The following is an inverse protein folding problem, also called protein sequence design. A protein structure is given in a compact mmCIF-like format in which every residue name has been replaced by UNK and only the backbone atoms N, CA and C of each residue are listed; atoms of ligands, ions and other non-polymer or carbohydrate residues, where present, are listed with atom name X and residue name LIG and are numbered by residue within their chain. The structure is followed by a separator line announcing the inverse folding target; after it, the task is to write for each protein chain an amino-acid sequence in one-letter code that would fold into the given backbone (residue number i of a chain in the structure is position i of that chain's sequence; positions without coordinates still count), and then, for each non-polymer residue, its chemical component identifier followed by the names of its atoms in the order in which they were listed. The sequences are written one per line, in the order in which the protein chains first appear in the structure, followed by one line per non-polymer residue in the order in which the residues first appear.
data_IF_754378712946
#
_entry.id   IF_754378712946
#
_cell.length_a   1.000
_cell.length_b   1.000
_cell.length_c   1.000
_cell.angle_alpha   90.00
_cell.angle_beta   90.00
_cell.angle_gamma   90.00
#
_symmetry.space_group_name_H-M   'P 1'
#
loop_
_entity.id
_entity.type
_entity.pdbx_description
1 polymer ?
#
# COMPACT_ATOMS: atom_id res chain seq x y z
N UNK A 1 -9.39 -22.06 20.05
CA UNK A 1 -8.64 -22.47 19.11
C UNK A 1 -8.49 -21.19 18.61
N UNK A 2 -7.11 -20.89 17.62
CA UNK A 2 -6.64 -19.85 16.72
C UNK A 2 -7.82 -20.03 15.56
N UNK A 3 -8.44 -18.70 15.18
CA UNK A 3 -9.25 -18.71 14.51
C UNK A 3 -8.73 -18.81 12.94
N UNK A 4 -9.36 -19.02 11.60
CA UNK A 4 -8.63 -19.82 10.57
C UNK A 4 -8.65 -18.97 9.79
N UNK A 5 -7.73 -18.72 8.54
CA UNK A 5 -7.20 -17.90 8.07
C UNK A 5 -8.11 -17.04 7.18
N UNK A 6 -9.17 -18.60 7.02
CA UNK A 6 -10.50 -17.97 6.21
C UNK A 6 -11.31 -16.91 7.71
N UNK A 7 -11.74 -17.57 8.57
CA UNK A 7 -12.38 -16.82 9.80
C UNK A 7 -11.56 -15.13 9.89
N UNK A 8 -10.41 -15.28 9.52
CA UNK A 8 -9.39 -14.02 9.62
C UNK A 8 -10.25 -13.20 8.75
N UNK A 9 -10.28 -13.39 7.13
CA UNK A 9 -10.12 -12.59 6.13
C UNK A 9 -11.49 -12.46 6.35
N UNK A 10 -12.75 -13.09 6.48
CA UNK A 10 -14.25 -13.13 6.51
C UNK A 10 -14.20 -11.81 8.14
N UNK A 11 -13.03 -11.13 8.16
CA UNK A 11 -13.42 -9.88 9.13
C UNK A 11 -12.76 -8.58 8.65
N UNK A 12 -12.86 -9.40 7.43
CA UNK A 12 -12.90 -7.94 6.32
C UNK A 12 -13.81 -6.85 5.97
N UNK A 13 -14.43 -5.79 6.55
CA UNK A 13 -15.60 -5.28 6.45
C UNK A 13 -16.12 -4.27 4.91
N UNK A 14 -16.71 -4.75 4.43
CA UNK A 14 -17.31 -4.34 3.16
C UNK A 14 -17.71 -2.93 3.03
N UNK A 15 -17.55 -1.58 1.99
CA UNK A 15 -16.75 -1.92 1.54
C UNK A 15 -15.31 -2.00 1.72
N UNK A 16 -14.14 -2.74 1.06
CA UNK A 16 -13.02 -2.56 1.39
C UNK A 16 -11.49 -1.49 0.67
N UNK A 17 -10.88 -1.13 1.24
CA UNK A 17 -9.98 -0.06 0.70
C UNK A 17 -8.55 -0.76 0.64
N UNK A 18 -8.21 -1.33 -0.40
CA UNK A 18 -6.41 -1.95 -0.29
C UNK A 18 -5.50 -0.37 -0.68
N UNK A 19 -4.94 -0.34 0.56
CA UNK A 19 -3.74 0.91 0.30
C UNK A 19 -2.40 0.21 0.49
N UNK A 20 -2.09 1.14 -0.58
CA UNK A 20 0.02 1.31 -0.49
C UNK A 20 0.28 2.47 -0.42
N UNK A 21 1.24 2.73 0.04
CA UNK A 21 1.80 3.89 0.08
C UNK A 21 3.67 3.94 -0.48
N UNK A 22 4.07 4.39 -1.26
CA UNK A 22 5.23 5.18 -1.69
C UNK A 22 5.95 6.26 -1.28
N UNK A 23 6.98 5.96 -0.44
CA UNK A 23 7.68 7.07 0.15
C UNK A 23 9.27 7.30 -0.57
N UNK A 24 9.90 8.17 -0.36
CA UNK A 24 11.06 8.80 -0.52
C UNK A 24 11.46 9.76 0.43
N UNK A 25 12.94 9.26 0.29
CA UNK A 25 13.93 9.58 1.65
C UNK A 25 15.28 10.32 0.77
N UNK A 26 15.65 11.25 1.46
CA UNK A 26 16.99 12.20 0.85
C UNK A 26 18.28 12.43 1.78
N UNK A 27 19.00 12.40 1.61
CA UNK A 27 20.52 12.42 2.38
C UNK A 27 20.47 14.12 3.03
N UNK A 28 20.22 14.66 1.39
CA UNK A 28 19.68 16.36 1.79
C UNK A 28 18.07 16.18 2.27
N UNK A 29 17.69 17.42 2.56
CA UNK A 29 16.33 17.44 2.81
C UNK A 29 15.93 18.58 1.68
N UNK A 30 14.86 18.18 1.01
CA UNK A 30 14.62 19.07 -0.31
C UNK A 30 13.72 20.08 0.59
N UNK A 31 13.37 20.38 1.54
CA UNK A 31 12.39 21.01 2.46
C UNK A 31 13.30 21.52 3.87
N UNK A 32 13.36 22.98 4.08
CA UNK A 32 13.99 23.00 5.19
C UNK A 32 13.75 22.99 6.80
N UNK A 33 12.32 21.91 6.91
CA UNK A 33 11.86 21.77 8.01
C UNK A 33 12.01 20.19 8.44
N UNK A 34 12.63 19.28 6.92
CA UNK A 34 12.77 17.67 6.79
C UNK A 34 14.10 17.43 7.29
N UNK A 35 13.70 16.50 8.83
CA UNK A 35 15.22 15.80 8.64
C UNK A 35 15.51 15.28 7.79
N UNK A 36 17.16 14.85 7.36
CA UNK A 36 17.71 14.50 6.49
C UNK A 36 17.69 12.47 6.89
N UNK A 37 17.28 11.84 6.12
CA UNK A 37 16.76 10.88 5.75
C UNK A 37 14.82 10.62 6.71
N UNK A 38 14.21 10.95 6.60
CA UNK A 38 13.35 11.55 6.86
C UNK A 38 12.35 10.57 5.69
N UNK A 39 11.43 9.58 6.13
CA UNK A 39 11.04 9.20 4.96
C UNK A 39 9.35 10.35 4.57
N UNK A 40 9.50 10.61 3.64
CA UNK A 40 8.15 11.74 2.97
C UNK A 40 7.13 10.94 2.42
N UNK A 41 6.07 10.31 2.66
CA UNK A 41 4.97 10.45 1.65
C UNK A 41 4.63 10.93 0.63
N UNK A 42 4.84 10.40 -0.44
CA UNK A 42 4.72 11.00 -1.85
C UNK A 42 3.75 10.38 -2.55
N UNK A 43 3.18 9.35 -2.62
CA UNK A 43 2.09 8.33 -3.37
C UNK A 43 1.28 7.57 -2.71
N UNK A 44 0.34 6.97 -2.65
CA UNK A 44 -0.96 6.61 -2.83
C UNK A 44 -1.52 5.49 -3.86
N UNK A 45 -2.10 4.20 -3.43
CA UNK A 45 -2.82 3.75 -4.38
C UNK A 45 -4.25 3.13 -3.49
N UNK A 46 -5.07 2.87 -3.82
CA UNK A 46 -6.16 2.37 -3.25
C UNK A 46 -7.64 1.95 -3.96
N UNK A 47 -7.24 0.54 -4.16
CA UNK A 47 -8.11 -0.15 -5.37
C UNK A 47 -9.40 -0.44 -4.17
N UNK A 48 -10.62 -0.01 -4.30
CA UNK A 48 -11.54 -0.16 -3.33
C UNK A 48 -12.66 -1.69 -4.39
N UNK A 49 -13.07 -2.34 -3.10
CA UNK A 49 -13.87 -3.34 -3.43
C UNK A 49 -15.24 -3.21 -2.84
N UNK A 50 -16.50 -3.80 -3.15
CA UNK A 50 -17.93 -3.77 -2.85
C UNK A 50 -17.99 -5.43 -1.99
N UNK A 51 -16.97 -6.41 -2.37
CA UNK A 51 -17.27 -7.51 -2.21
C UNK A 51 -15.99 -8.79 -2.32
N UNK A 52 -15.59 -9.20 -1.80
CA UNK A 52 -14.42 -10.22 -2.46
C UNK A 52 -13.77 -10.12 -3.86
N UNK A 53 -12.65 -9.69 -3.63
CA UNK A 53 -12.55 -9.63 -5.58
C UNK A 53 -13.48 -8.91 -6.57
N UNK A 54 -14.11 -7.85 -6.22
CA UNK A 54 -14.87 -7.23 -7.24
C UNK A 54 -14.44 -5.72 -6.70
N UNK A 55 -13.15 -5.30 -7.28
CA UNK A 55 -12.79 -4.28 -7.79
C UNK A 55 -13.92 -3.25 -8.69
N UNK A 56 -14.38 -2.61 -7.74
CA UNK A 56 -15.17 -1.33 -8.63
C UNK A 56 -14.60 -0.07 -8.39
N UNK A 57 -13.36 0.25 -8.05
CA UNK A 57 -13.13 1.90 -8.30
C UNK A 57 -11.67 1.88 -7.86
N UNK A 58 -10.80 2.55 -8.60
CA UNK A 58 -9.70 2.85 -7.97
C UNK A 58 -9.09 4.33 -8.21
N UNK A 59 -8.49 4.86 -6.45
CA UNK A 59 -8.10 5.79 -6.27
C UNK A 59 -6.63 6.37 -6.27
N UNK A 60 -6.03 6.93 -6.57
CA UNK A 60 -4.62 7.24 -6.47
C UNK A 60 -4.01 8.58 -6.19
N UNK A 61 -2.82 8.58 -5.45
CA UNK A 61 -1.97 10.10 -5.73
C UNK A 61 -0.77 9.96 -5.86
N UNK A 62 -0.14 11.61 -6.74
CA UNK A 62 1.46 11.29 -6.96
C UNK A 62 1.34 12.65 -6.84
N UNK A 63 2.52 13.01 -5.65
CA UNK A 63 2.80 14.50 -5.18
C UNK A 63 3.38 15.20 -6.51
N UNK A 64 2.98 16.28 -6.21
CA UNK A 64 4.11 17.10 -7.43
C UNK A 64 5.00 17.39 -6.79
N UNK A 65 6.31 17.07 -7.40
CA UNK A 65 7.64 17.23 -6.63
C UNK A 65 8.23 18.49 -6.60
N UNK A 66 7.54 19.87 -7.18
CA UNK A 66 7.98 21.08 -6.92
C UNK A 66 7.50 22.09 -5.68
N UNK A 67 6.34 20.77 -5.03
CA UNK A 67 6.00 22.13 -3.52
C UNK A 67 5.86 20.47 -2.34
N UNK A 68 5.76 21.03 -1.22
CA UNK A 68 5.37 19.88 -0.17
C UNK A 68 3.90 19.66 -0.02
N UNK A 69 3.80 18.72 -0.54
CA UNK A 69 2.43 18.10 -0.66
C UNK A 69 1.48 17.33 0.80
N UNK A 70 2.36 16.91 1.49
CA UNK A 70 2.12 16.33 2.59
C UNK A 70 0.78 16.19 3.21
N UNK A 71 0.33 17.58 3.42
CA UNK A 71 -1.24 18.52 3.65
C UNK A 71 -2.12 17.84 2.59
N UNK A 72 -1.82 18.13 1.20
CA UNK A 72 -2.50 18.58 0.67
C UNK A 72 -3.11 16.34 0.49
N UNK A 73 -1.74 15.70 0.68
CA UNK A 73 -2.08 14.19 0.33
C UNK A 73 -2.72 13.65 1.02
N UNK A 74 -2.67 14.04 2.86
CA UNK A 74 -3.70 13.61 4.02
C UNK A 74 -5.42 13.72 3.75
N UNK A 75 -5.47 15.29 3.45
CA UNK A 75 -6.57 15.40 3.05
C UNK A 75 -7.12 14.61 2.14
N UNK A 76 -6.53 14.44 0.89
CA UNK A 76 -7.12 13.67 0.06
C UNK A 76 -7.34 12.29 0.02
N UNK A 77 -6.27 11.35 1.19
CA UNK A 77 -6.48 9.94 1.52
C UNK A 77 -7.61 9.81 2.19
N UNK A 78 -7.82 10.97 3.53
CA UNK A 78 -9.12 10.88 4.24
C UNK A 78 -10.27 10.65 3.30
N UNK A 79 -10.03 11.93 2.19
CA UNK A 79 -11.82 11.84 1.36
C UNK A 79 -12.24 10.66 0.85
N UNK A 80 -10.54 9.69 -0.06
CA UNK A 80 -10.76 9.01 -0.67
C UNK A 80 -11.37 7.35 0.09
N UNK A 81 -10.59 7.31 1.10
CA UNK A 81 -10.66 6.40 2.34
C UNK A 81 -12.28 6.51 2.78
N UNK A 82 -13.15 7.33 3.20
CA UNK A 82 -14.23 7.76 3.76
C UNK A 82 -14.17 7.31 5.19
N UNK A 83 -15.42 6.65 5.40
CA UNK A 83 -15.41 6.46 6.80
C UNK A 83 -15.68 5.21 7.50
N UNK A 84 -16.23 4.36 6.45
CA UNK A 84 -16.56 3.02 6.92
C UNK A 84 -16.10 1.82 6.24
N UNK A 85 -15.94 0.88 6.63
CA UNK A 85 -15.10 -0.55 6.21
C UNK A 85 -13.84 -0.45 6.29
N UNK A 86 -13.30 -1.92 5.71
CA UNK A 86 -11.80 -1.74 6.45
C UNK A 86 -10.87 -1.19 5.03
N UNK A 87 -9.72 -0.62 5.77
CA UNK A 87 -8.68 -0.59 5.29
C UNK A 87 -7.24 -1.61 5.18
N UNK A 88 -7.91 -2.34 4.04
CA UNK A 88 -6.65 -3.50 3.90
C UNK A 88 -4.84 -3.11 3.59
N UNK A 89 -4.14 -3.13 4.55
CA UNK A 89 -3.03 -2.58 3.96
C UNK A 89 -1.60 -3.79 4.22
N UNK A 90 -0.70 -4.39 3.44
CA UNK A 90 0.23 -5.27 3.70
C UNK A 90 0.95 -5.29 4.98
N UNK A 91 1.43 -4.30 5.82
CA UNK A 91 2.35 -4.16 6.92
C UNK A 91 1.86 -3.06 7.91
N UNK A 92 2.33 -2.95 8.83
CA UNK A 92 2.16 -1.85 9.66
C UNK A 92 2.86 -0.30 9.54
N UNK A 93 3.23 -0.33 8.00
CA UNK A 93 3.96 1.02 7.87
C UNK A 93 3.07 1.67 7.46
N UNK A 94 2.11 1.75 6.99
CA UNK A 94 0.69 2.84 6.52
C UNK A 94 0.57 3.31 7.79
N UNK A 95 0.39 2.46 8.86
CA UNK A 95 -0.03 2.88 10.59
C UNK A 95 0.82 4.13 10.64
N UNK A 96 2.29 4.03 10.58
CA UNK A 96 3.40 4.67 10.96
C UNK A 96 3.09 5.61 9.76
N UNK A 97 2.89 5.84 8.41
CA UNK A 97 2.55 7.49 7.68
C UNK A 97 1.55 7.83 8.21
N UNK A 98 0.51 7.30 8.34
CA UNK A 98 -0.66 7.81 9.03
C UNK A 98 -0.56 9.00 10.11
N UNK A 99 0.25 7.89 11.23
CA UNK A 99 0.51 8.72 12.38
C UNK A 99 1.49 9.66 12.38
N UNK A 100 2.24 9.69 11.62
CA UNK A 100 3.26 10.60 11.60
C UNK A 100 2.35 12.21 10.80
N UNK A 101 1.78 11.68 9.78
CA UNK A 101 0.93 12.53 9.36
C UNK A 101 -0.04 13.57 9.99
N UNK A 102 -0.57 12.53 11.23
CA UNK A 102 -1.61 13.32 12.16
C UNK A 102 -0.57 14.19 13.15
N UNK A 103 0.65 13.55 13.52
CA UNK A 103 1.93 14.30 14.22
C UNK A 103 2.05 15.75 13.87
N UNK A 104 2.22 15.88 12.42
CA UNK A 104 1.96 17.00 11.52
C UNK A 104 1.51 17.87 11.16
N UNK A 105 0.07 16.87 10.86
CA UNK A 105 -1.21 18.28 11.35
C UNK A 105 -2.44 17.69 12.22
N UNK A 106 -1.91 18.52 13.22
CA UNK A 106 -2.77 17.84 14.33
C UNK A 106 -4.17 18.35 14.57
N UNK A 107 -4.92 19.22 13.18
CA UNK A 107 -6.03 19.54 12.59
C UNK A 107 -6.63 18.78 12.01
N UNK A 108 -5.77 17.79 11.53
CA UNK A 108 -6.15 16.55 10.81
C UNK A 108 -6.01 15.10 11.54
N UNK A 109 -5.55 15.17 12.43
CA UNK A 109 -5.39 13.93 13.75
C UNK A 109 -6.54 13.00 14.08
N UNK A 110 -7.56 13.68 14.28
CA UNK A 110 -8.63 12.97 14.41
C UNK A 110 -9.01 11.90 13.61
N UNK A 111 -9.44 12.63 12.10
CA UNK A 111 -10.08 12.14 11.06
C UNK A 111 -9.13 10.63 10.56
N UNK A 112 -7.43 11.30 10.99
CA UNK A 112 -6.41 9.97 10.31
C UNK A 112 -6.39 9.19 11.11
N UNK A 113 -6.81 9.17 12.88
CA UNK A 113 -6.86 8.53 13.73
C UNK A 113 -8.23 7.22 13.07
N UNK A 114 -9.11 7.52 12.90
CA UNK A 114 -10.51 7.04 12.74
C UNK A 114 -9.80 5.86 11.06
N UNK A 115 -8.76 6.46 10.24
CA UNK A 115 -8.52 5.82 9.34
C UNK A 115 -7.54 4.56 10.10
N UNK A 116 -6.68 4.90 10.97
CA UNK A 116 -5.97 3.96 12.02
C UNK A 116 -6.45 2.71 12.70
N UNK A 117 -7.78 3.18 13.03
CA UNK A 117 -8.52 2.57 13.49
C UNK A 117 -9.13 1.42 12.76
N UNK A 118 -9.72 1.24 11.48
CA UNK A 118 -10.08 0.38 10.19
C UNK A 118 -9.06 -0.53 9.55
N UNK A 119 -7.71 -0.26 9.92
CA UNK A 119 -6.37 -0.56 9.19
C UNK A 119 -6.57 -2.34 9.86
N UNK A 120 -6.58 -2.79 8.62
CA UNK A 120 -6.51 -4.53 8.61
C UNK A 120 -5.02 -4.93 7.98
N UNK A 121 -4.24 -5.64 8.73
CA UNK A 121 -2.92 -6.01 8.21
C UNK A 121 -2.84 -7.53 8.02
N UNK A 122 -2.69 -7.62 6.65
CA UNK A 122 -2.74 -8.74 5.85
C UNK A 122 -1.24 -9.68 6.56
N UNK A 123 -0.57 -9.18 6.22
CA UNK A 123 0.87 -9.98 6.14
C UNK A 123 0.72 -10.35 7.59
N UNK A 124 0.24 -9.95 8.97
CA UNK A 124 0.28 -10.31 10.21
C UNK A 124 -0.71 -11.30 10.28
N UNK A 125 -1.93 -11.66 9.76
CA UNK A 125 -3.26 -12.78 9.35
C UNK A 125 -2.34 -14.15 8.37
N UNK A 126 -1.96 -13.78 7.41
CA UNK A 126 -1.26 -14.71 6.84
C UNK A 126 0.19 -15.06 7.49
N UNK A 127 0.49 -14.35 8.40
CA UNK A 127 2.15 -15.61 9.06
C UNK A 127 1.71 -16.23 10.76
N UNK A 128 0.50 -15.43 10.70
CA UNK A 128 -0.20 -16.63 12.02
C UNK A 128 -0.93 -17.69 11.74
N UNK A 129 -1.99 -17.68 10.30
CA UNK A 129 -2.58 -18.15 9.97
C UNK A 129 -2.45 -19.26 8.82
N UNK A 130 -1.15 -19.07 8.26
CA UNK A 130 -1.24 -19.84 7.26
C UNK A 130 0.21 -20.14 6.59
N UNK A 131 0.42 -21.25 6.02
CA UNK A 131 2.13 -21.54 5.86
C UNK A 131 2.26 -22.10 4.84
N UNK A 132 2.99 -21.56 3.66
CA UNK A 132 3.65 -22.43 2.33
C UNK A 132 4.90 -23.27 2.45
N UNK A 133 5.11 -24.10 1.88
CA UNK A 133 6.65 -24.35 2.08
C UNK A 133 7.93 -23.58 1.30
N UNK A 134 6.94 -23.70 0.12
CA UNK A 134 7.39 -22.49 -1.06
C UNK A 134 7.69 -21.08 -0.63
N UNK A 135 6.90 -20.58 0.64
CA UNK A 135 7.37 -19.30 0.83
C UNK A 135 8.82 -18.73 1.45
N UNK A 136 9.31 -19.81 1.68
CA UNK A 136 11.06 -20.06 2.52
C UNK A 136 10.81 -19.30 3.08
N UNK A 137 10.13 -19.72 4.97
CA UNK A 137 9.67 -18.65 5.86
C UNK A 137 9.66 -17.07 5.51
N UNK A 138 9.31 -16.45 4.06
CA UNK A 138 8.77 -15.16 4.01
C UNK A 138 7.84 -14.77 3.15
N UNK A 139 7.77 -13.56 4.73
CA UNK A 139 5.68 -13.27 4.38
C UNK A 139 6.18 -11.80 3.88
N UNK A 140 6.80 -11.81 2.78
CA UNK A 140 6.87 -10.67 1.81
C UNK A 140 5.77 -10.63 0.71
N UNK A 141 5.28 -9.70 0.37
CA UNK A 141 4.12 -9.67 -0.92
C UNK A 141 4.71 -10.23 -2.10
N UNK A 142 6.39 -9.89 -2.53
CA UNK A 142 6.78 -10.87 -3.59
C UNK A 142 7.27 -12.24 -3.25
N UNK A 143 7.10 -12.44 -2.40
CA UNK A 143 7.63 -13.68 -1.77
C UNK A 143 6.26 -15.08 -2.03
N UNK A 144 5.01 -14.21 -1.08
CA UNK A 144 3.79 -15.04 -0.94
C UNK A 144 3.02 -14.78 -2.52
N UNK A 145 2.99 -13.95 -3.28
CA UNK A 145 2.07 -13.78 -4.34
C UNK A 145 2.61 -14.96 -5.54
N UNK A 146 3.32 -15.16 -5.86
CA UNK A 146 3.95 -15.87 -7.31
C UNK A 146 3.24 -17.47 -6.89
N UNK A 147 3.42 -17.85 -5.71
CA UNK A 147 3.13 -18.65 -5.39
C UNK A 147 1.50 -19.14 -5.13
N UNK A 148 0.94 -18.10 -4.90
CA UNK A 148 -0.89 -17.96 -4.35
C UNK A 148 -1.91 -17.52 -5.82
N UNK A 149 -0.97 -16.68 -6.45
CA UNK A 149 -1.49 -16.07 -7.69
C UNK A 149 -0.47 -15.86 -9.23
N UNK A 150 0.28 -17.34 -9.26
CA UNK A 150 1.02 -17.21 -10.29
C UNK A 150 0.57 -16.72 -11.67
N UNK A 151 -0.20 -16.28 -11.93
CA UNK A 151 -0.63 -15.46 -13.08
C UNK A 151 -0.66 -13.57 -12.64
N UNK A 152 -0.10 -13.69 -11.53
CA UNK A 152 0.58 -12.15 -10.96
C UNK A 152 1.92 -11.84 -10.99
N UNK A 153 2.41 -10.83 -11.81
CA UNK A 153 4.02 -10.86 -11.79
C UNK A 153 4.33 -9.14 -11.62
N UNK A 154 5.46 -8.91 -11.28
CA UNK A 154 6.30 -7.77 -11.44
C UNK A 154 6.70 -7.65 -12.47
N UNK A 155 7.52 -8.54 -13.37
CA UNK A 155 8.01 -9.11 -14.78
C UNK A 155 7.26 -7.94 -15.56
N UNK A 156 8.58 -7.59 -16.29
CA UNK A 156 8.33 -6.73 -17.50
C UNK A 156 7.73 -4.98 -17.14
N UNK A 157 7.94 -4.52 -15.95
CA UNK A 157 7.38 -3.43 -15.30
C UNK A 157 9.00 -2.74 -15.50
N UNK A 158 8.46 -1.38 -15.47
CA UNK A 158 9.75 -0.33 -15.65
C UNK A 158 10.61 -0.04 -14.07
N UNK A 159 9.39 -0.17 -13.35
CA UNK A 159 9.12 -0.20 -12.11
C UNK A 159 9.00 -0.75 -10.98
N UNK A 160 10.08 -1.68 -10.49
CA UNK A 160 9.71 -3.57 -10.03
C UNK A 160 9.52 -3.37 -8.44
N UNK A 161 10.12 -2.07 -7.54
CA UNK A 161 10.30 -2.12 -6.21
C UNK A 161 10.96 -0.67 -5.67
N UNK A 162 10.41 -0.65 -4.57
CA UNK A 162 9.98 0.50 -3.70
C UNK A 162 11.19 1.61 -3.77
N UNK A 163 12.45 0.87 -3.73
CA UNK A 163 14.15 1.34 -3.21
C UNK A 163 14.19 2.23 -5.30
N UNK A 164 13.64 1.48 -6.17
CA UNK A 164 13.61 1.87 -7.41
C UNK A 164 12.80 3.68 -7.81
N UNK A 165 11.45 2.66 -7.02
CA UNK A 165 10.56 3.87 -6.96
C UNK A 165 10.99 4.94 -6.52
N UNK A 166 11.67 5.14 -5.25
CA UNK A 166 11.75 5.88 -4.32
C UNK A 166 13.00 7.03 -5.31
N UNK A 167 14.22 6.17 -5.70
CA UNK A 167 15.08 6.77 -6.33
C UNK A 167 14.72 7.47 -7.84
N UNK A 168 13.45 7.24 -8.36
CA UNK A 168 13.19 7.55 -9.47
C UNK A 168 12.72 9.09 -9.48
N UNK A 169 11.59 8.84 -7.75
CA UNK A 169 10.70 10.18 -7.20
C UNK A 169 11.92 11.22 -7.14
N UNK A 170 13.06 10.52 -6.40
CA UNK A 170 13.71 11.72 -6.07
C UNK A 170 14.69 12.50 -7.47
N UNK A 171 15.17 11.57 -8.43
CA UNK A 171 15.38 12.33 -9.70
C UNK A 171 14.52 13.57 -9.92
N UNK A 172 13.28 13.11 -10.30
CA UNK A 172 12.17 13.83 -10.51
C UNK A 172 12.01 15.04 -9.60
N UNK A 173 12.62 15.42 -8.17
CA UNK A 173 12.47 16.34 -7.40
C UNK A 173 13.83 17.38 -7.59
N UNK A 174 14.77 16.69 -8.08
CA UNK A 174 15.97 17.23 -8.60
C UNK A 174 16.14 18.36 -9.76
N UNK A 175 15.03 17.94 -10.36
CA UNK A 175 14.89 18.44 -12.05
C UNK A 175 15.79 18.02 -12.94
N UNK A 176 15.88 16.23 -12.57
CA UNK A 176 17.19 15.78 -13.61
C UNK A 176 16.05 15.09 -15.06
N UNK A 177 15.17 15.49 -15.25
CA UNK A 177 14.38 15.01 -15.95
C UNK A 177 13.37 16.31 -17.13
N UNK A 178 13.40 15.60 -18.17
CA UNK A 178 12.54 16.54 -19.42
C UNK A 178 11.19 16.47 -18.70
N UNK A 179 10.52 17.29 -19.52
CA UNK A 179 8.99 17.35 -19.42
C UNK A 179 8.57 15.76 -20.10
N UNK A 180 9.10 15.65 -20.96
CA UNK A 180 8.22 13.96 -21.28
C UNK A 180 9.15 12.74 -20.60
N UNK A 181 10.21 12.92 -20.07
CA UNK A 181 11.02 11.51 -19.23
C UNK A 181 9.72 11.69 -17.80
N UNK A 182 9.40 13.23 -17.32
CA UNK A 182 8.69 13.30 -15.71
C UNK A 182 7.52 12.65 -16.46
N UNK A 183 6.18 12.78 -17.21
CA UNK A 183 5.06 12.14 -17.98
C UNK A 183 5.42 10.83 -17.38
N UNK A 184 6.32 10.47 -18.38
CA UNK A 184 6.68 8.96 -18.73
C UNK A 184 6.91 7.74 -17.31
N UNK A 185 7.48 8.07 -16.19
CA UNK A 185 8.03 7.99 -14.98
C UNK A 185 6.80 8.06 -13.84
N UNK A 186 6.10 9.65 -14.17
CA UNK A 186 4.82 9.19 -13.36
C UNK A 186 3.75 8.35 -13.58
N UNK A 187 3.74 7.86 -14.80
CA UNK A 187 2.66 6.71 -15.35
C UNK A 187 3.15 5.37 -14.71
N UNK A 188 4.30 5.20 -14.55
CA UNK A 188 5.36 4.38 -14.31
C UNK A 188 5.48 4.08 -12.65
N UNK A 189 5.59 4.87 -11.91
CA UNK A 189 5.18 5.29 -10.45
C UNK A 189 3.85 4.61 -10.08
N UNK A 190 2.58 5.12 -10.22
CA UNK A 190 1.14 5.23 -10.46
C UNK A 190 1.08 3.50 -10.79
N UNK A 191 1.77 3.10 -11.85
CA UNK A 191 1.52 1.23 -12.55
C UNK A 191 1.92 0.78 -11.65
N UNK A 192 3.20 1.08 -10.54
CA UNK A 192 3.95 0.16 -9.83
C UNK A 192 3.25 0.36 -8.76
N UNK A 193 2.47 1.06 -7.97
CA UNK A 193 1.75 1.22 -6.80
C UNK A 193 0.46 0.93 -6.75
N UNK A 194 0.19 0.82 -8.35
CA UNK A 194 -1.47 0.42 -8.27
C UNK A 194 -1.50 -1.10 -8.15
N UNK A 195 0.00 -1.57 -9.05
CA UNK A 195 0.20 -3.37 -9.08
C UNK A 195 0.24 -4.17 -7.33
N UNK A 196 0.94 -3.35 -6.47
CA UNK A 196 1.55 -3.53 -4.76
C UNK A 196 -0.33 -3.72 -4.81
N UNK A 197 -1.60 -2.70 -4.60
CA UNK A 197 -2.80 -2.65 -4.42
C UNK A 197 -3.42 -3.72 -4.96
N UNK A 198 -3.37 -4.21 -6.20
CA UNK A 198 -3.73 -4.87 -6.87
C UNK A 198 -3.94 -6.86 -6.41
N UNK A 199 -2.56 -6.87 -5.97
CA UNK A 199 -1.77 -7.73 -5.53
C UNK A 199 -2.36 -8.71 -4.25
N UNK A 200 -2.87 -7.44 -3.19
CA UNK A 200 -3.03 -7.45 -2.13
C UNK A 200 -4.53 -7.66 -2.39
N UNK A 201 -5.48 -7.15 -3.15
CA UNK A 201 -6.92 -8.40 -3.44
C UNK A 201 -6.70 -9.32 -4.03
N UNK A 202 -5.75 -9.38 -4.87
CA UNK A 202 -5.88 -11.05 -5.51
C UNK A 202 -4.81 -12.12 -4.22
N UNK A 203 -4.48 -11.74 -3.29
CA UNK A 203 -4.02 -12.31 -2.28
C UNK A 203 -5.15 -13.01 -1.53
N UNK A 204 -5.78 -11.88 -1.15
CA UNK A 204 -7.04 -11.81 -0.12
C UNK A 204 -7.89 -13.05 -0.64
N UNK A 205 -8.29 -12.86 -2.37
CA UNK A 205 -9.32 -13.84 -2.92
C UNK A 205 -8.62 -15.41 -2.88
N UNK A 206 -7.88 -14.98 -3.57
CA UNK A 206 -6.84 -16.61 -3.15
C UNK A 206 -7.11 -17.79 -1.78
N UNK A 207 -7.06 -17.12 -1.04
CA UNK A 207 -6.79 -17.70 0.53
C UNK A 207 -8.88 -18.16 0.23
N UNK A 208 -9.49 -17.13 0.23
CA UNK A 208 -11.14 -17.42 0.02
C UNK A 208 -11.50 -18.65 -1.08
N UNK A 209 -11.02 -18.54 -2.07
CA UNK A 209 -11.59 -19.66 -3.00
C UNK A 209 -10.68 -21.13 -2.94
N UNK A 210 -9.20 -21.23 -2.31
CA UNK A 210 -8.52 -22.02 -1.86
C UNK A 210 -9.04 -23.32 -1.24
N UNK A 211 -10.07 -23.26 -0.53
CA UNK A 211 -10.64 -23.92 0.63
C UNK A 211 -9.98 -24.67 1.61
N UNK A 212 -8.61 -24.51 1.94
CA UNK A 212 -7.48 -25.65 2.47
C UNK A 212 -7.85 -25.08 3.71
N UNK A 213 -8.59 -25.90 4.58
CA UNK A 213 -9.04 -25.12 5.85
C UNK A 213 -9.62 -26.61 6.37
N UNK A 214 -9.62 -27.67 5.82
CA UNK A 214 -10.08 -29.21 6.41
C UNK A 214 -9.01 -30.03 5.65
N UNK A 215 -7.27 -29.89 6.14
CA UNK A 215 -6.95 -31.19 6.72
C UNK A 215 -5.53 -31.06 7.46
N UNK A 216 -5.18 -31.03 8.64
CA UNK A 216 -4.09 -30.79 9.47
C UNK A 216 -5.11 -31.62 10.68
N UNK A 217 -4.60 -33.14 10.48
CA UNK A 217 -4.47 -34.15 11.92
C UNK A 217 -3.52 -34.37 12.76
#
# INVERSE_FOLDING_TARGET
MQPSLADELAAIRWPAYYLDFETFKTAVPLFPYVAPHEAILTQYSIHICSAPSQVNDHREYLADTSKDCRRELAERLIADLGDEGSIVTYSPYEKTMINKLAELFPDLAEPLGRCVERLYDLKNVLSEGYYHPDFHGSYSIKGVLPVLVPDMTYEGMDIGDGDTASAIFAKMAMGRNSKAEMKKVREQLLTYCGQDTLAMVRLSHGFSSSGYGSEGS
#
